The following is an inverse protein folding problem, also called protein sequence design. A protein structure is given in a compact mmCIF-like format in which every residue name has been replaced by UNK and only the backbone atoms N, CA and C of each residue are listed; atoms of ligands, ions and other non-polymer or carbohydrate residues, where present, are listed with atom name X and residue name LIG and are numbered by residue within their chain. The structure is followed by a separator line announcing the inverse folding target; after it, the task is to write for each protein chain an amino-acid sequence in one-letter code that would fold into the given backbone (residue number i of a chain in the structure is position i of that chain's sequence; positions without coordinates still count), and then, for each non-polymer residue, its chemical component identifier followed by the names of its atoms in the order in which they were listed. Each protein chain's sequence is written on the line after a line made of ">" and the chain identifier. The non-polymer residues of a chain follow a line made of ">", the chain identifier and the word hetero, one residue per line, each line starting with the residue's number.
data_IF_202929058656
#
_entry.id   IF_202929058656
#
_cell.length_a   1.000
_cell.length_b   1.000
_cell.length_c   1.000
_cell.angle_alpha   90.00
_cell.angle_beta   90.00
_cell.angle_gamma   90.00
#
_symmetry.space_group_name_H-M   'P 1'
#
loop_
_entity.id
_entity.type
_entity.pdbx_description
1 polymer ?
#
# COMPACT_ATOMS: atom_id res chain seq x y z
N UNK A 1 -14.45 -19.97 -31.50
CA UNK A 1 -14.59 -20.97 -30.54
C UNK A 1 -15.29 -21.65 -31.46
N UNK A 2 -15.62 -22.96 -31.21
CA UNK A 2 -16.26 -23.93 -31.80
C UNK A 2 -17.89 -24.15 -30.17
N UNK A 3 -18.34 -24.51 -30.82
CA UNK A 3 -19.61 -24.45 -30.10
C UNK A 3 -19.94 -25.75 -28.91
N UNK A 4 -18.61 -26.64 -28.83
CA UNK A 4 -18.35 -27.78 -27.78
C UNK A 4 -17.19 -27.03 -26.54
N UNK A 5 -16.86 -25.56 -26.98
CA UNK A 5 -16.08 -25.11 -26.00
C UNK A 5 -17.27 -24.04 -25.35
N UNK A 6 -18.02 -23.78 -25.77
CA UNK A 6 -18.84 -22.98 -25.05
C UNK A 6 -19.79 -23.66 -23.51
N UNK A 7 -20.03 -25.02 -24.09
CA UNK A 7 -21.02 -25.63 -22.70
C UNK A 7 -20.49 -26.56 -21.82
N UNK A 8 -18.57 -26.04 -22.19
CA UNK A 8 -17.54 -26.83 -20.52
C UNK A 8 -17.19 -25.28 -20.12
N UNK A 9 -17.90 -23.99 -20.61
CA UNK A 9 -17.30 -23.12 -19.78
C UNK A 9 -18.33 -22.44 -19.26
N UNK A 10 -19.72 -23.05 -18.84
CA UNK A 10 -20.70 -22.96 -17.82
C UNK A 10 -20.45 -22.89 -16.27
N UNK A 11 -20.74 -21.92 -15.47
CA UNK A 11 -20.58 -22.16 -13.87
C UNK A 11 -21.66 -21.85 -13.08
N UNK A 12 -21.89 -22.36 -12.09
CA UNK A 12 -22.98 -21.67 -11.10
C UNK A 12 -22.76 -20.77 -10.17
N UNK A 13 -23.23 -19.91 -10.02
CA UNK A 13 -22.99 -18.77 -8.74
C UNK A 13 -23.65 -19.31 -7.65
N UNK A 14 -23.19 -18.65 -6.14
CA UNK A 14 -23.20 -19.38 -5.15
C UNK A 14 -25.00 -18.91 -4.79
N UNK A 15 -25.58 -18.13 -6.01
CA UNK A 15 -26.82 -17.63 -5.66
C UNK A 15 -27.90 -17.90 -6.67
N UNK A 16 -27.00 -19.30 -7.19
CA UNK A 16 -28.11 -20.13 -8.31
C UNK A 16 -27.80 -19.70 -10.08
N UNK A 17 -27.24 -18.39 -10.29
CA UNK A 17 -27.14 -17.32 -11.46
C UNK A 17 -25.98 -18.24 -12.25
N UNK A 18 -26.46 -18.31 -13.87
CA UNK A 18 -25.47 -19.06 -14.52
C UNK A 18 -24.69 -18.16 -15.34
N UNK A 19 -23.26 -18.34 -15.07
CA UNK A 19 -21.77 -17.79 -15.71
C UNK A 19 -21.40 -18.16 -16.23
N UNK A 20 -20.02 -17.91 -16.73
CA UNK A 20 -19.04 -18.43 -17.18
C UNK A 20 -17.69 -18.34 -16.78
N UNK A 21 -17.50 -19.62 -16.55
CA UNK A 21 -15.72 -20.16 -15.81
C UNK A 21 -14.99 -19.30 -16.28
N UNK A 22 -14.79 -18.66 -17.64
CA UNK A 22 -13.67 -17.86 -18.40
C UNK A 22 -14.05 -17.33 -19.82
N UNK A 23 -13.46 -16.00 -19.83
CA UNK A 23 -13.67 -15.61 -20.99
C UNK A 23 -12.86 -15.74 -22.08
N UNK A 24 -11.59 -16.23 -22.02
CA UNK A 24 -11.10 -16.99 -22.71
C UNK A 24 -10.13 -16.06 -22.60
N UNK A 25 -9.86 -15.16 -22.06
CA UNK A 25 -8.46 -13.73 -21.58
C UNK A 25 -8.48 -13.61 -20.26
N UNK A 26 -7.12 -14.25 -20.01
CA UNK A 26 -6.11 -14.86 -18.98
C UNK A 26 -6.05 -13.58 -18.01
N UNK A 27 -6.29 -12.54 -18.78
CA UNK A 27 -6.13 -10.90 -17.54
C UNK A 27 -7.47 -10.58 -17.63
N UNK A 28 -8.52 -11.00 -18.20
CA UNK A 28 -9.63 -10.57 -18.17
C UNK A 28 -10.46 -11.25 -16.40
N UNK A 29 -10.14 -12.32 -16.96
CA UNK A 29 -10.39 -13.55 -15.97
C UNK A 29 -9.92 -12.95 -14.62
N UNK A 30 -8.87 -13.16 -14.26
CA UNK A 30 -7.73 -12.70 -13.07
C UNK A 30 -8.62 -10.93 -12.67
N UNK A 31 -8.82 -10.09 -13.06
CA UNK A 31 -9.53 -9.03 -13.03
C UNK A 31 -10.76 -9.27 -12.51
N UNK A 32 -11.74 -10.49 -12.75
CA UNK A 32 -12.68 -10.39 -12.43
C UNK A 32 -12.62 -11.60 -10.75
N UNK A 33 -11.63 -12.38 -10.96
CA UNK A 33 -11.10 -13.24 -9.42
C UNK A 33 -10.76 -12.34 -8.95
N UNK A 34 -10.25 -10.88 -9.06
CA UNK A 34 -9.32 -10.64 -7.82
C UNK A 34 -9.71 -10.33 -6.41
N UNK A 35 -11.04 -10.11 -6.25
CA UNK A 35 -11.65 -9.86 -4.82
C UNK A 35 -11.49 -11.34 -4.34
N UNK A 36 -11.92 -12.58 -4.82
CA UNK A 36 -12.16 -13.57 -4.25
C UNK A 36 -10.55 -14.31 -4.03
N UNK A 37 -9.45 -13.57 -4.39
CA UNK A 37 -8.37 -14.38 -4.48
C UNK A 37 -7.19 -13.65 -3.10
N UNK A 38 -8.36 -12.55 -2.84
CA UNK A 38 -7.82 -12.38 -1.34
C UNK A 38 -7.29 -13.43 -0.30
N UNK A 39 -8.53 -14.49 -0.13
CA UNK A 39 -8.05 -15.81 1.00
C UNK A 39 -7.27 -16.96 0.17
N UNK A 40 -7.09 -16.47 -1.16
CA UNK A 40 -5.89 -17.51 -1.44
C UNK A 40 -5.07 -17.94 -0.96
N UNK A 41 -3.83 -19.15 -1.38
CA UNK A 41 -2.73 -19.20 -1.08
C UNK A 41 -1.81 -18.41 -1.98
N UNK A 42 -0.74 -18.53 -1.68
CA UNK A 42 0.46 -17.69 -1.93
C UNK A 42 0.35 -17.79 -3.78
N UNK A 43 0.60 -19.75 -3.81
CA UNK A 43 1.42 -20.00 -5.05
C UNK A 43 0.16 -20.02 -6.17
N UNK A 44 -1.41 -20.28 -5.54
CA UNK A 44 -2.47 -20.12 -6.61
C UNK A 44 -2.69 -18.65 -7.20
N UNK A 45 -2.27 -17.79 -6.01
CA UNK A 45 -1.98 -16.54 -6.72
C UNK A 45 -1.17 -16.21 -7.92
N UNK A 46 0.37 -16.45 -7.91
CA UNK A 46 1.06 -16.33 -8.52
C UNK A 46 0.95 -17.27 -9.74
N UNK A 47 0.41 -18.70 -9.60
CA UNK A 47 -0.47 -19.25 -11.29
C UNK A 47 -1.26 -18.29 -11.72
N UNK A 48 -2.14 -17.76 -11.41
CA UNK A 48 -2.82 -17.30 -12.13
C UNK A 48 -2.72 -15.79 -12.65
N UNK A 49 -1.55 -15.13 -12.03
CA UNK A 49 -0.28 -14.06 -12.32
C UNK A 49 0.19 -14.50 -13.55
N UNK A 50 0.94 -15.77 -13.53
CA UNK A 50 1.90 -16.08 -14.56
C UNK A 50 0.90 -16.58 -15.75
N UNK A 51 -0.17 -17.24 -15.78
CA UNK A 51 -1.52 -17.11 -17.05
C UNK A 51 -1.37 -15.75 -17.69
N UNK A 52 -1.66 -14.53 -17.06
CA UNK A 52 -1.97 -13.31 -17.74
C UNK A 52 -0.38 -12.90 -17.96
N UNK A 53 0.37 -13.11 -17.28
CA UNK A 53 1.69 -12.36 -17.64
C UNK A 53 2.23 -13.23 -18.98
N UNK A 54 2.29 -14.30 -19.31
CA UNK A 54 2.79 -15.08 -20.68
C UNK A 54 2.13 -15.03 -21.39
N UNK A 55 0.50 -14.69 -21.34
CA UNK A 55 -0.62 -14.19 -22.04
C UNK A 55 0.15 -12.66 -23.23
N UNK A 56 0.01 -11.74 -22.05
CA UNK A 56 0.54 -10.43 -22.70
C UNK A 56 1.41 -10.00 -21.33
N UNK A 57 2.77 -9.55 -21.47
CA UNK A 57 3.63 -9.05 -20.06
C UNK A 57 3.50 -8.02 -20.12
N UNK A 58 3.11 -6.72 -21.13
CA UNK A 58 3.25 -5.28 -21.14
C UNK A 58 1.81 -5.44 -20.11
N UNK A 59 0.72 -5.10 -20.46
CA UNK A 59 -0.39 -5.28 -20.22
C UNK A 59 -0.74 -5.78 -18.60
N UNK A 60 -0.26 -7.06 -18.38
CA UNK A 60 -0.26 -7.81 -17.48
C UNK A 60 0.42 -6.65 -16.23
N UNK A 61 1.67 -6.31 -15.98
CA UNK A 61 2.50 -5.02 -15.52
C UNK A 61 1.67 -4.00 -15.50
N UNK A 62 0.99 -3.25 -15.86
CA UNK A 62 0.10 -2.19 -16.17
C UNK A 62 -0.81 -2.33 -15.42
N UNK A 63 -1.73 -3.59 -15.35
CA UNK A 63 -2.70 -4.25 -14.82
C UNK A 63 -2.21 -4.67 -13.13
N UNK A 64 -1.31 -4.88 -12.74
CA UNK A 64 -0.46 -5.22 -11.87
C UNK A 64 -0.49 -4.05 -11.02
N UNK A 65 -0.13 -3.03 -11.84
CA UNK A 65 0.24 -1.51 -11.14
C UNK A 65 -1.58 -0.94 -10.99
N UNK A 66 -2.55 -1.27 -11.92
CA UNK A 66 -3.74 -0.90 -11.41
C UNK A 66 -4.16 -1.55 -10.40
N UNK A 67 -4.05 -3.34 -10.01
CA UNK A 67 -5.22 -3.82 -9.38
C UNK A 67 -3.88 -3.58 -7.78
N UNK A 68 -3.06 -2.93 -8.12
CA UNK A 68 -2.47 -1.85 -6.27
C UNK A 68 -2.71 -0.74 -6.35
N UNK A 69 -3.24 0.37 -7.29
CA UNK A 69 -3.56 1.32 -7.47
C UNK A 69 -4.82 1.93 -5.90
N UNK A 70 -4.52 2.66 -4.88
CA UNK A 70 -5.42 2.09 -4.22
C UNK A 70 -6.03 3.83 -4.17
N UNK A 71 -5.56 4.81 -5.32
CA UNK A 71 -6.62 5.76 -5.80
C UNK A 71 -7.15 5.61 -6.70
N UNK A 72 -6.70 5.08 -7.64
CA UNK A 72 -7.49 4.69 -9.54
C UNK A 72 -8.11 3.20 -9.61
N UNK A 73 -7.32 2.15 -8.63
CA UNK A 73 -7.34 1.37 -9.00
C UNK A 73 -8.16 0.52 -8.01
N UNK A 74 -7.56 -1.13 -7.77
CA UNK A 74 -8.33 -1.84 -6.74
C UNK A 74 -7.90 -2.01 -5.26
N UNK A 75 -6.72 -1.58 -5.41
CA UNK A 75 -5.86 -1.11 -4.02
C UNK A 75 -5.30 -2.48 -3.39
N UNK A 76 -5.49 -3.64 -4.09
CA UNK A 76 -5.03 -5.46 -3.53
C UNK A 76 -3.15 -5.23 -3.11
N UNK A 77 -2.97 -4.99 -2.37
CA UNK A 77 -1.82 -4.66 -1.55
C UNK A 77 -1.42 -6.19 -1.36
N UNK A 78 -2.11 -7.23 -0.93
CA UNK A 78 -1.73 -8.48 -1.03
C UNK A 78 -0.80 -9.32 -2.15
N UNK A 79 -2.21 -9.07 -3.27
CA UNK A 79 -1.77 -9.60 -4.61
C UNK A 79 -0.83 -9.01 -5.33
N UNK A 80 -0.83 -7.72 -5.13
CA UNK A 80 0.45 -6.73 -5.47
C UNK A 80 1.88 -7.76 -5.15
N UNK A 81 2.12 -7.42 -3.59
CA UNK A 81 3.40 -7.86 -2.98
C UNK A 81 3.90 -9.58 -3.45
N UNK A 82 2.72 -10.22 -3.64
CA UNK A 82 3.18 -11.82 -3.83
C UNK A 82 3.71 -11.65 -5.22
N UNK A 83 2.73 -11.32 -5.92
CA UNK A 83 3.08 -10.83 -7.38
C UNK A 83 4.52 -10.34 -8.01
N UNK A 84 5.12 -8.61 -7.56
CA UNK A 84 6.07 -8.47 -7.17
C UNK A 84 7.21 -9.46 -6.96
N UNK A 85 7.09 -10.04 -5.62
CA UNK A 85 7.91 -10.64 -4.93
C UNK A 85 8.54 -12.31 -6.18
N UNK A 86 7.37 -12.73 -6.53
CA UNK A 86 7.51 -13.70 -7.65
C UNK A 86 8.43 -12.95 -8.90
N UNK A 87 8.00 -11.80 -9.42
CA UNK A 87 8.93 -11.05 -10.60
C UNK A 87 10.13 -10.51 -10.04
N UNK A 88 10.34 -10.57 -8.88
CA UNK A 88 11.98 -9.93 -8.53
C UNK A 88 12.63 -11.16 -8.41
N UNK A 89 12.48 -12.45 -8.71
CA UNK A 89 13.09 -13.65 -8.49
C UNK A 89 12.79 -14.37 -10.10
N UNK A 90 12.10 -13.85 -11.29
CA UNK A 90 11.80 -14.35 -12.26
C UNK A 90 12.25 -13.63 -13.27
N UNK A 91 12.18 -12.31 -12.74
CA UNK A 91 12.31 -11.36 -13.91
C UNK A 91 12.35 -9.91 -13.77
N UNK A 92 13.60 -10.16 -12.98
CA UNK A 92 14.35 -8.73 -12.40
C UNK A 92 14.63 -7.83 -12.80
N UNK A 93 15.00 -7.60 -14.57
CA UNK A 93 15.23 -6.67 -14.88
C UNK A 93 13.91 -5.80 -15.59
N UNK A 94 12.70 -6.36 -15.14
CA UNK A 94 11.43 -5.57 -15.67
C UNK A 94 11.02 -5.37 -14.29
N UNK A 95 10.89 -5.95 -13.21
CA UNK A 95 10.93 -4.93 -11.48
C UNK A 95 11.60 -3.51 -11.63
N UNK A 96 13.16 -3.88 -12.00
CA UNK A 96 13.82 -2.39 -12.38
C UNK A 96 13.38 -1.78 -13.11
N UNK A 97 12.90 -1.88 -13.99
CA UNK A 97 12.15 -0.95 -14.92
C UNK A 97 11.15 -0.16 -14.41
N UNK A 98 10.16 -0.89 -13.36
CA UNK A 98 9.26 -0.65 -13.02
C UNK A 98 9.55 0.39 -11.54
N UNK A 99 10.45 -0.12 -11.12
CA UNK A 99 10.33 0.24 -9.46
C UNK A 99 10.06 1.89 -9.06
N UNK A 100 10.32 2.54 -9.96
CA UNK A 100 10.25 3.95 -9.14
C UNK A 100 9.01 4.05 -9.03
N UNK A 101 7.69 3.57 -10.07
CA UNK A 101 6.48 3.59 -9.74
C UNK A 101 5.73 3.16 -9.14
N UNK A 102 6.43 2.23 -8.27
CA UNK A 102 5.77 1.49 -6.67
C UNK A 102 5.64 2.29 -6.16
N UNK A 103 6.02 3.39 -5.55
CA UNK A 103 5.53 4.04 -4.35
C UNK A 103 4.40 5.31 -5.43
N UNK A 104 4.47 5.15 -6.32
CA UNK A 104 3.85 6.45 -6.66
C UNK A 104 2.29 5.55 -7.22
N UNK A 105 2.04 4.24 -7.65
CA UNK A 105 0.48 3.68 -7.68
C UNK A 105 0.68 3.14 -5.94
N UNK A 106 1.82 2.86 -5.41
CA UNK A 106 1.62 2.07 -4.14
C UNK A 106 1.77 2.64 -3.08
N UNK A 107 2.55 1.78 -2.32
CA UNK A 107 3.66 2.77 -1.14
C UNK A 107 4.79 2.84 -1.33
N UNK A 108 5.59 3.55 -0.40
CA UNK A 108 7.25 3.05 -0.28
C UNK A 108 7.60 1.67 0.30
N UNK A 109 6.90 1.58 1.24
CA UNK A 109 6.80 -0.47 2.12
C UNK A 109 6.66 -1.17 1.05
N UNK A 110 5.83 -1.24 0.01
CA UNK A 110 6.03 -2.17 -0.74
C UNK A 110 7.29 -2.38 -1.38
N UNK A 111 8.35 -1.08 -1.86
CA UNK A 111 9.82 -1.64 -1.89
C UNK A 111 10.54 -2.47 -0.97
N UNK A 112 10.34 -2.64 0.59
CA UNK A 112 10.62 -3.06 1.05
C UNK A 112 10.95 -4.68 1.73
N UNK A 113 9.82 -4.96 0.38
CA UNK A 113 9.87 -6.53 0.44
C UNK A 113 11.07 -7.26 -0.69
N UNK A 114 11.56 -5.94 -1.51
CA UNK A 114 12.20 -6.42 -2.49
C UNK A 114 13.81 -6.26 -1.73
N UNK A 115 13.98 -5.98 -0.68
CA UNK A 115 15.47 -6.16 0.24
C UNK A 115 16.38 -7.83 0.31
N UNK A 116 15.00 -8.54 -0.02
CA UNK A 116 16.08 -9.85 0.03
C UNK A 116 16.15 -9.81 -1.83
N UNK A 117 15.71 -9.46 -2.45
CA UNK A 117 16.29 -9.65 -3.80
C UNK A 117 17.82 -9.04 -4.55
N UNK A 118 17.89 -9.42 -5.85
CA UNK A 118 18.92 -8.89 -6.79
C UNK A 118 18.40 -7.49 -6.85
N UNK A 119 17.72 -6.55 -6.80
CA UNK A 119 17.05 -5.36 -6.74
C UNK A 119 17.83 -4.71 -5.55
N UNK A 120 18.06 -4.68 -4.03
CA UNK A 120 18.20 -4.39 -3.42
C UNK A 120 18.90 -3.22 -3.32
N UNK A 121 20.03 -3.10 -3.65
CA UNK A 121 20.61 -1.80 -3.75
C UNK A 121 20.15 -0.54 -4.75
N UNK A 122 19.21 -0.68 -6.09
CA UNK A 122 18.42 -0.12 -6.61
C UNK A 122 17.08 0.49 -5.59
N UNK A 123 16.33 -0.44 -4.88
CA UNK A 123 15.64 -0.53 -3.54
C UNK A 123 15.97 0.98 -2.98
N UNK A 124 17.12 0.69 -2.33
CA UNK A 124 18.23 0.98 -0.98
C UNK A 124 18.29 2.65 -1.53
N UNK A 125 19.21 2.69 -2.56
CA UNK A 125 19.17 4.10 -3.58
C UNK A 125 17.91 4.94 -3.58
N UNK A 126 17.00 4.39 -4.00
CA UNK A 126 15.23 5.05 -4.49
C UNK A 126 15.44 5.87 -3.50
N UNK A 127 14.61 4.85 -2.03
CA UNK A 127 14.34 5.46 -0.45
C UNK A 127 15.60 6.38 -0.38
N UNK A 128 16.96 6.17 -0.37
CA UNK A 128 18.02 6.82 -0.17
C UNK A 128 17.85 8.43 -0.29
N UNK A 129 17.68 8.76 -1.77
CA UNK A 129 17.66 9.99 -2.31
C UNK A 129 16.32 10.01 -2.58
N UNK A 130 15.02 9.88 -1.75
CA UNK A 130 13.99 10.14 -1.52
C UNK A 130 13.76 10.96 -0.21
N UNK A 131 14.50 10.46 0.64
CA UNK A 131 14.88 10.83 2.11
C UNK A 131 15.53 12.03 2.00
N UNK A 132 16.44 12.02 1.02
CA UNK A 132 17.37 13.23 1.37
C UNK A 132 16.66 14.28 0.61
N UNK A 133 15.83 14.24 -0.52
CA UNK A 133 15.58 15.00 -1.27
C UNK A 133 14.04 15.96 -0.11
N UNK A 134 13.28 14.26 0.58
CA UNK A 134 12.36 15.20 1.02
C UNK A 134 13.04 15.69 2.55
N UNK A 135 13.92 15.81 3.24
CA UNK A 135 14.90 16.35 4.24
C UNK A 135 15.12 18.19 3.64
N UNK A 136 15.89 18.28 2.09
CA UNK A 136 15.86 19.49 1.90
C UNK A 136 14.90 20.29 1.36
N UNK A 137 13.59 19.77 1.14
CA UNK A 137 12.57 20.27 0.83
C UNK A 137 12.06 20.85 2.15
N UNK A 138 11.87 20.54 3.10
CA UNK A 138 11.25 20.61 4.39
C UNK A 138 12.27 21.41 4.98
N UNK A 139 13.24 21.44 4.88
CA UNK A 139 14.49 22.74 5.39
C UNK A 139 14.35 24.09 4.93
N UNK A 140 13.61 23.56 3.67
CA UNK A 140 13.52 25.02 2.62
C UNK A 140 11.83 25.39 2.98
N UNK A 141 10.96 24.76 3.85
CA UNK A 141 9.69 24.46 4.30
C UNK A 141 8.84 24.22 2.63
N UNK A 142 9.07 23.64 1.93
CA UNK A 142 8.48 23.48 0.37
C UNK A 142 7.85 22.55 0.73
N UNK A 143 6.47 22.72 0.24
CA UNK A 143 5.34 21.30 0.17
C UNK A 143 5.11 21.24 -1.57
N UNK A 144 4.65 20.13 -1.70
CA UNK A 144 4.85 18.71 -0.91
C UNK A 144 6.09 18.09 -0.62
N UNK A 145 6.28 17.25 0.47
CA UNK A 145 7.13 16.46 0.27
C UNK A 145 6.73 14.81 0.00
N UNK A 146 7.09 13.76 -0.01
CA UNK A 146 6.40 13.06 -0.50
C UNK A 146 6.15 11.91 1.17
N UNK A 147 5.57 11.16 0.49
CA UNK A 147 5.22 10.03 2.01
C UNK A 147 6.76 8.81 2.08
N UNK A 148 7.48 9.20 2.05
CA UNK A 148 8.69 8.05 1.89
C UNK A 148 8.90 7.76 3.67
N UNK A 149 8.85 8.91 4.20
CA UNK A 149 9.49 8.83 5.40
C UNK A 149 8.32 7.93 6.79
N UNK A 150 6.82 8.34 5.96
CA UNK A 150 5.77 8.09 7.12
C UNK A 150 5.60 6.38 7.04
N UNK A 151 6.25 5.65 5.78
CA UNK A 151 6.12 4.36 5.35
C UNK A 151 7.94 3.41 6.24
N UNK A 152 8.78 4.47 6.09
CA UNK A 152 10.12 3.81 6.75
C UNK A 152 10.29 2.86 7.94
N UNK A 153 10.83 2.12 8.02
CA UNK A 153 10.56 1.29 9.22
C UNK A 153 11.37 2.15 10.42
N UNK A 154 11.11 2.07 11.85
CA UNK A 154 11.67 2.60 12.89
C UNK A 154 12.26 1.42 13.92
N UNK A 155 13.58 1.81 14.04
CA UNK A 155 14.73 1.45 14.97
C UNK A 155 14.25 1.14 16.18
N UNK A 156 13.37 1.66 16.57
CA UNK A 156 12.52 1.45 17.92
C UNK A 156 11.07 0.30 18.19
N UNK A 157 10.90 0.12 16.84
CA UNK A 157 9.81 -0.95 17.10
C UNK A 157 10.00 -2.31 17.76
N UNK A 158 8.88 -2.81 18.16
CA UNK A 158 9.03 -4.34 18.65
C UNK A 158 9.29 -5.40 18.24
N UNK A 159 9.10 -5.26 16.57
CA UNK A 159 8.88 -6.07 15.56
C UNK A 159 10.54 -6.35 15.23
N UNK A 160 10.89 -7.93 15.57
CA UNK A 160 12.73 -7.79 15.24
C UNK A 160 12.80 -8.04 13.60
N UNK A 161 11.75 -8.25 13.07
CA UNK A 161 11.78 -8.05 11.44
C UNK A 161 12.03 -6.54 10.77
N UNK A 162 11.03 -5.93 11.89
CA UNK A 162 10.68 -4.61 10.80
C UNK A 162 12.48 -3.56 11.39
N UNK A 163 12.97 -4.06 12.69
CA UNK A 163 14.23 -3.63 13.09
C UNK A 163 14.94 -4.05 12.24
N UNK A 164 15.15 -5.13 11.76
CA UNK A 164 16.07 -5.75 11.14
C UNK A 164 16.25 -4.82 9.24
N UNK A 165 15.05 -4.48 9.15
CA UNK A 165 14.96 -3.63 7.92
C UNK A 165 15.50 -2.25 8.25
N UNK A 166 15.03 -1.51 9.05
CA UNK A 166 15.23 -0.22 9.53
C UNK A 166 17.03 -0.57 9.54
N UNK A 167 17.94 -1.25 9.97
CA UNK A 167 18.91 -1.24 10.19
C UNK A 167 19.89 -1.42 9.10
N UNK A 168 19.06 -1.75 7.96
CA UNK A 168 19.54 -1.87 6.71
C UNK A 168 19.37 -0.64 6.03
N UNK A 169 18.69 -0.11 6.30
CA UNK A 169 18.43 1.59 5.82
C UNK A 169 19.41 2.45 6.71
N UNK A 170 19.29 2.53 7.63
CA UNK A 170 20.27 2.78 8.95
C UNK A 170 21.60 3.44 7.57
N UNK A 171 22.37 1.65 7.94
CA UNK A 171 23.48 1.55 6.87
C UNK A 171 23.95 2.36 6.08
N UNK A 172 22.40 1.74 4.59
CA UNK A 172 22.85 2.49 3.69
C UNK A 172 23.26 4.05 3.40
N UNK A 173 21.97 4.77 4.57
CA UNK A 173 21.92 6.20 4.59
C UNK A 173 23.37 6.72 5.44
N UNK A 174 23.66 5.51 5.91
CA UNK A 174 25.15 5.90 6.50
C UNK A 174 25.24 6.73 8.02
N UNK A 175 23.80 6.56 8.62
CA UNK A 175 23.29 7.25 9.74
C UNK A 175 23.71 6.12 10.91
N UNK A 176 24.01 7.22 11.90
CA UNK A 176 23.54 6.21 13.24
C UNK A 176 21.91 5.71 13.77
N UNK A 177 21.72 5.23 14.85
CA UNK A 177 20.20 4.81 15.36
C UNK A 177 19.67 6.33 15.01
N UNK A 178 20.84 7.14 16.10
CA UNK A 178 19.82 8.28 16.96
C UNK A 178 19.73 9.50 15.31
N UNK A 179 20.49 9.21 14.06
CA UNK A 179 20.44 10.23 13.29
C UNK A 179 19.16 10.07 12.30
N UNK A 180 19.21 8.42 11.84
CA UNK A 180 17.98 7.85 11.58
C UNK A 180 16.34 8.30 12.19
N UNK A 181 16.47 7.69 13.53
CA UNK A 181 15.05 8.27 14.05
C UNK A 181 15.17 9.67 14.15
N UNK A 182 15.63 10.87 14.36
CA UNK A 182 15.78 12.28 14.28
C UNK A 182 14.86 12.29 12.93
N UNK A 183 16.03 11.88 11.71
CA UNK A 183 15.29 12.15 10.52
C UNK A 183 14.09 11.67 10.38
N UNK A 184 12.91 10.79 10.56
CA UNK A 184 12.61 9.96 10.35
C UNK A 184 10.89 11.17 11.58
N UNK A 185 11.36 10.90 12.95
CA UNK A 185 10.36 12.17 13.55
C UNK A 185 10.60 13.59 13.06
N UNK A 186 11.35 13.62 12.29
CA UNK A 186 11.15 15.40 11.71
C UNK A 186 10.29 15.52 10.24
N UNK A 187 10.41 14.46 9.74
CA UNK A 187 9.89 14.12 8.43
C UNK A 187 8.32 13.97 8.46
N UNK A 188 7.98 13.05 9.40
CA UNK A 188 6.60 12.55 9.95
C UNK A 188 5.90 13.72 10.51
N UNK A 189 6.62 14.67 11.34
CA UNK A 189 5.93 15.83 12.14
C UNK A 189 5.53 16.70 11.11
N UNK A 190 6.36 17.08 10.16
CA UNK A 190 6.25 17.35 8.94
C UNK A 190 5.21 17.19 7.71
N UNK A 191 5.12 15.78 7.76
CA UNK A 191 3.65 15.70 6.87
C UNK A 191 2.70 15.32 7.93
N UNK A 192 2.68 15.53 9.14
CA UNK A 192 1.63 15.77 10.40
C UNK A 192 1.04 14.74 10.47
N UNK A 193 1.55 13.11 10.13
CA UNK A 193 1.24 11.99 10.69
C UNK A 193 0.93 12.05 11.93
N UNK A 194 -0.68 10.97 11.73
CA UNK A 194 -1.41 11.15 13.39
C UNK A 194 -0.54 10.45 14.45
N UNK A 195 -0.06 9.52 14.16
CA UNK A 195 0.63 8.80 15.29
C UNK A 195 1.63 9.72 15.73
N UNK A 196 1.88 10.84 15.22
CA UNK A 196 2.67 11.66 16.08
C UNK A 196 2.30 12.64 17.04
N UNK A 197 1.51 13.00 16.87
CA UNK A 197 0.47 13.69 17.89
C UNK A 197 -0.15 12.50 18.67
N UNK A 198 -0.82 11.48 18.41
CA UNK A 198 -0.94 10.70 19.37
C UNK A 198 0.20 10.19 20.49
N UNK A 199 1.16 9.66 19.55
CA UNK A 199 2.09 9.63 20.59
C UNK A 199 2.99 10.37 21.76
N UNK A 200 2.83 11.52 21.50
CA UNK A 200 2.92 12.94 22.39
C UNK A 200 1.87 13.29 23.16
N UNK A 201 0.64 12.50 23.13
CA UNK A 201 -0.57 12.78 23.92
C UNK A 201 -1.32 14.01 23.22
N UNK A 202 -0.63 14.84 22.22
CA UNK A 202 -0.95 15.83 21.68
C UNK A 202 -2.61 15.91 20.80
N UNK A 203 -3.79 15.08 21.08
CA UNK A 203 -4.76 15.49 21.33
C UNK A 203 -5.99 15.96 20.46
N UNK A 204 -5.83 17.28 21.08
CA UNK A 204 -5.96 18.68 20.64
C UNK A 204 -6.16 19.22 19.48
N UNK A 205 -4.27 18.93 19.06
CA UNK A 205 -3.75 19.31 17.92
C UNK A 205 -4.25 18.42 16.55
N UNK A 206 -5.10 17.31 16.47
CA UNK A 206 -5.52 16.40 15.37
C UNK A 206 -7.26 16.87 15.21
N UNK A 207 -6.59 17.21 13.63
CA UNK A 207 -7.83 17.54 13.06
C UNK A 207 -8.76 16.22 12.15
N UNK A 208 -9.92 15.66 12.82
CA UNK A 208 -10.55 14.59 12.74
C UNK A 208 -10.61 14.58 11.02
N UNK A 209 -11.27 16.03 10.47
CA UNK A 209 -11.28 15.95 9.00
C UNK A 209 -10.46 16.10 7.75
N UNK A 210 -9.27 15.92 8.52
CA UNK A 210 -7.94 15.74 7.45
C UNK A 210 -7.36 14.06 7.64
N UNK A 211 -8.02 13.27 9.07
CA UNK A 211 -7.73 12.11 9.33
C UNK A 211 -8.38 11.59 7.90
N UNK A 212 -6.82 10.85 7.01
CA UNK A 212 -7.73 9.26 6.32
C UNK A 212 -8.55 8.54 6.90
N UNK A 213 -9.80 8.31 6.29
CA UNK A 213 -10.48 7.36 7.00
C UNK A 213 -10.29 5.75 7.63
N UNK A 214 -9.35 5.36 6.85
CA UNK A 214 -8.70 3.82 7.29
C UNK A 214 -8.37 4.43 8.89
N UNK A 215 -7.25 5.32 9.07
CA UNK A 215 -6.75 5.92 9.92
C UNK A 215 -8.15 6.26 11.47
N UNK A 216 -8.57 6.68 10.52
CA UNK A 216 -10.20 7.18 11.17
C UNK A 216 -10.60 5.94 11.96
N UNK A 217 -11.00 4.29 11.09
CA UNK A 217 -11.14 3.32 11.51
C UNK A 217 -10.20 2.47 12.91
N UNK A 218 -8.69 2.50 12.13
CA UNK A 218 -7.47 2.15 12.93
C UNK A 218 -7.58 2.48 14.60
N UNK A 219 -7.76 3.75 14.42
CA UNK A 219 -7.59 4.42 16.03
C UNK A 219 -9.33 4.97 16.49
N UNK A 220 -9.86 4.96 15.71
CA UNK A 220 -11.49 4.90 16.74
C UNK A 220 -11.71 4.88 18.17
N UNK A 221 -10.71 3.69 18.37
CA UNK A 221 -11.44 3.57 20.05
C UNK A 221 -10.22 4.64 21.04
N UNK A 222 -8.70 4.98 20.31
CA UNK A 222 -8.02 5.52 21.03
C UNK A 222 -8.37 7.20 20.88
N UNK A 223 -8.88 7.84 19.84
CA UNK A 223 -9.85 8.95 19.75
C UNK A 223 -10.95 8.89 20.78
N UNK A 224 -11.65 8.04 20.97
CA UNK A 224 -12.71 8.29 21.83
C UNK A 224 -12.67 8.25 23.06
N UNK A 225 -10.93 7.55 23.62
CA UNK A 225 -10.62 7.26 25.27
C UNK A 225 -9.88 8.85 25.38
N UNK A 226 -9.20 9.27 24.74
CA UNK A 226 -8.38 10.51 24.97
C UNK A 226 -8.77 11.80 24.47
N UNK A 227 -9.87 12.28 23.42
CA UNK A 227 -10.85 13.24 23.48
C UNK A 227 -11.66 12.92 22.43
N UNK A 228 -12.62 12.53 24.12
CA UNK A 228 -14.08 11.66 23.27
C UNK A 228 -14.97 12.58 23.07
N UNK A 229 -15.19 14.18 23.51
CA UNK A 229 -15.70 15.38 23.36
C UNK A 229 -15.30 15.84 21.87
N UNK A 230 -14.69 16.14 21.41
CA UNK A 230 -13.96 16.53 20.08
C UNK A 230 -14.28 15.58 18.94
N UNK A 231 -14.01 14.26 19.31
CA UNK A 231 -14.54 12.77 18.69
C UNK A 231 -16.20 12.75 18.38
N UNK A 232 -17.06 13.37 19.40
CA UNK A 232 -18.01 12.99 19.47
C UNK A 232 -18.81 13.78 18.71
N UNK A 233 -18.26 15.20 18.68
CA UNK A 233 -18.88 16.58 17.68
C UNK A 233 -18.26 16.38 16.32
N UNK A 234 -17.24 15.82 16.10
CA UNK A 234 -17.01 15.42 14.47
C UNK A 234 -17.59 14.29 13.87
N UNK A 235 -18.36 13.43 14.90
CA UNK A 235 -19.30 12.87 14.39
C UNK A 235 -19.89 12.74 14.51
N UNK A 236 -20.83 13.73 15.33
CA UNK A 236 -22.38 14.87 14.86
C UNK A 236 -22.33 15.21 13.33
N UNK A 237 -21.32 16.18 13.61
CA UNK A 237 -21.21 16.78 12.36
C UNK A 237 -20.59 16.29 11.13
N UNK A 238 -20.46 15.13 10.84
CA UNK A 238 -20.15 14.10 9.61
C UNK A 238 -21.62 13.46 9.73
N UNK A 239 -21.88 12.99 11.05
CA UNK A 239 -23.55 12.41 10.51
C UNK A 239 -24.46 13.65 9.75
N UNK A 240 -24.34 14.51 10.50
CA UNK A 240 -25.43 15.71 9.94
C UNK A 240 -24.62 16.20 8.27
N UNK A 241 -23.95 15.92 7.53
CA UNK A 241 -23.09 16.34 6.43
C UNK A 241 -22.18 17.70 6.36
N UNK A 242 -22.12 17.94 7.31
CA UNK A 242 -21.70 19.17 8.44
C UNK A 242 -20.21 19.81 7.60
N UNK A 243 -19.47 18.59 7.79
CA UNK A 243 -18.06 17.73 7.78
C UNK A 243 -18.13 16.59 6.61
N UNK A 244 -16.65 16.55 5.93
CA UNK A 244 -16.81 15.45 5.54
C UNK A 244 -15.32 14.55 5.81
N UNK A 245 -15.76 13.04 5.51
CA UNK A 245 -14.31 11.92 5.92
C UNK A 245 -13.58 12.29 5.05
N UNK A 246 -12.19 12.12 5.15
CA UNK A 246 -11.20 11.94 3.88
C UNK A 246 -11.19 10.35 3.81
N UNK A 247 -12.21 10.53 2.58
CA UNK A 247 -12.00 8.85 2.50
C UNK A 247 -11.57 8.16 0.97
N UNK A 248 -10.92 9.32 0.33
CA UNK A 248 -10.33 9.17 -1.46
C UNK A 248 -9.58 7.68 -1.08
N UNK A 249 -9.15 6.83 -0.13
CA UNK A 249 -8.03 6.24 -0.31
C UNK A 249 -8.79 4.56 0.22
N UNK A 250 -10.55 5.12 0.77
CA UNK A 250 -11.29 3.30 1.41
C UNK A 250 -11.71 3.07 0.88
N UNK A 251 -11.58 1.32 0.77
CA UNK A 251 -12.50 0.47 -0.11
C UNK A 251 -13.52 -0.13 0.49
N UNK A 252 -14.22 -0.94 0.11
CA UNK A 252 -15.44 -1.48 0.86
C UNK A 252 -15.06 -2.89 1.52
N UNK A 253 -14.12 -3.05 1.29
CA UNK A 253 -13.18 -4.38 1.86
C UNK A 253 -12.50 -3.48 3.71
N UNK A 254 -11.77 -2.72 3.62
CA UNK A 254 -11.51 -2.00 4.90
C UNK A 254 -12.60 -1.88 5.63
N UNK A 255 -13.85 -1.99 5.42
CA UNK A 255 -15.22 -1.53 6.36
C UNK A 255 -15.40 -2.86 7.03
N UNK A 256 -15.39 -4.04 6.25
CA UNK A 256 -16.40 -5.06 6.55
C UNK A 256 -15.43 -6.23 7.58
#
# INVERSE_FOLDING_TARGET
>A
MSSFQIFNNISITENGAIGYKTTGKELVDINFALSSMRNMNDDAVIEKFVKAFNEEKMLAIKWLFFARDCRNGVGERRFFRICLDYLSKKHPEIVNAVIKFIPEYGRWDDLLGLLNSDLKDNVLNLIKNQLIEDKEKMEKDEKPISLCAKWMPSINTSSKKTRKLARILTKELKYSDKQYRKLLSQLRSYLKVIEVYMSAKRWDEINYAAVPSRANLIYKNAFLKNDKERRLEYLEKLKKGETKINSEVLFPHDIV
#
